data_IF_703834445838
#
_entry.id   IF_703834445838
#
_cell.length_a   1.000
_cell.length_b   1.000
_cell.length_c   1.000
_cell.angle_alpha   90.00
_cell.angle_beta   90.00
_cell.angle_gamma   90.00
#
_symmetry.space_group_name_H-M   'P 1'
#
loop_
_entity.id
_entity.type
_entity.pdbx_description
1 polymer ?
#
# COMPACT_ATOMS: atom_id res chain seq x y z
N UNK A 1 7.31 63.74 57.08
CA UNK A 1 7.79 62.73 58.16
C UNK A 1 7.07 61.35 57.72
N UNK A 2 7.71 60.63 57.73
CA UNK A 2 7.30 58.59 57.70
C UNK A 2 7.25 58.85 56.45
N UNK A 3 7.18 57.55 56.03
CA UNK A 3 8.19 56.29 56.37
C UNK A 3 8.02 55.46 55.59
N UNK A 4 9.06 54.36 55.08
CA UNK A 4 8.71 53.50 53.72
C UNK A 4 8.10 52.24 54.05
N UNK A 5 6.84 51.32 53.10
CA UNK A 5 7.54 50.39 52.19
C UNK A 5 7.06 50.13 50.82
N UNK A 6 7.78 49.54 50.45
CA UNK A 6 7.80 48.51 49.00
C UNK A 6 7.89 47.80 49.46
N UNK A 7 6.69 46.77 49.11
CA UNK A 7 6.63 45.19 48.88
C UNK A 7 7.02 45.06 48.28
N UNK A 8 8.35 44.19 48.27
CA UNK A 8 8.58 42.96 46.80
C UNK A 8 7.84 41.67 46.64
N UNK A 9 7.27 41.78 45.59
CA UNK A 9 6.61 40.93 45.15
C UNK A 9 7.54 39.51 44.35
N UNK A 10 7.80 38.64 45.21
CA UNK A 10 8.61 37.31 44.96
C UNK A 10 7.85 37.16 43.75
N UNK A 11 8.93 36.77 42.56
CA UNK A 11 8.53 35.70 41.08
C UNK A 11 8.44 34.37 41.89
N UNK A 12 7.18 34.04 41.16
CA UNK A 12 7.11 32.46 41.17
C UNK A 12 8.14 31.59 40.02
N UNK A 13 9.20 30.54 40.53
CA UNK A 13 9.78 30.26 39.47
C UNK A 13 8.53 28.99 38.90
N UNK A 14 8.93 29.31 37.73
CA UNK A 14 7.97 28.01 37.28
C UNK A 14 8.86 26.88 36.90
N UNK A 15 8.43 25.45 37.25
CA UNK A 15 9.03 24.33 36.91
C UNK A 15 9.29 24.30 35.48
N UNK A 16 10.70 24.16 35.36
CA UNK A 16 11.05 22.89 33.92
C UNK A 16 10.59 21.89 33.73
N UNK A 17 9.62 21.70 32.80
CA UNK A 17 9.72 20.50 32.18
C UNK A 17 10.39 20.26 31.20
N UNK A 18 10.94 19.08 32.35
CA UNK A 18 12.14 18.03 31.25
C UNK A 18 11.82 17.84 30.13
N UNK A 19 12.52 17.42 28.90
CA UNK A 19 12.32 16.58 27.80
C UNK A 19 11.61 15.23 27.83
N UNK A 20 10.54 14.60 27.41
CA UNK A 20 9.91 13.70 27.85
C UNK A 20 11.08 12.67 27.04
N UNK A 21 11.63 11.91 27.51
CA UNK A 21 13.00 10.70 26.87
C UNK A 21 11.61 9.96 25.64
N UNK A 22 11.47 10.23 24.36
CA UNK A 22 10.63 9.44 23.66
C UNK A 22 11.10 7.75 24.18
N UNK A 23 10.13 7.38 24.80
CA UNK A 23 10.30 5.69 24.86
C UNK A 23 10.75 5.13 23.81
N UNK A 24 11.54 4.50 23.51
CA UNK A 24 11.59 3.25 22.41
C UNK A 24 10.90 2.41 22.56
N UNK A 25 9.84 1.96 21.07
CA UNK A 25 9.18 1.03 21.05
C UNK A 25 9.39 -0.27 21.87
N UNK A 26 8.65 -0.57 23.07
CA UNK A 26 8.91 -2.07 23.43
C UNK A 26 8.88 -2.95 22.24
N UNK A 27 10.21 -3.75 22.41
CA UNK A 27 10.32 -4.86 21.43
C UNK A 27 9.44 -5.92 21.34
N UNK A 28 8.29 -6.11 20.36
CA UNK A 28 7.68 -7.11 20.45
C UNK A 28 8.41 -8.36 20.34
N UNK A 29 8.04 -9.18 21.85
CA UNK A 29 8.59 -10.55 22.25
C UNK A 29 8.76 -11.34 21.08
N UNK A 30 10.67 -11.00 20.95
CA UNK A 30 11.03 -11.58 19.94
C UNK A 30 10.50 -12.98 19.90
N UNK A 31 9.60 -13.28 18.43
CA UNK A 31 9.19 -14.76 18.06
C UNK A 31 10.42 -14.98 17.43
N UNK A 32 10.57 -16.71 17.81
CA UNK A 32 11.19 -17.72 17.07
C UNK A 32 10.84 -17.91 15.41
N UNK A 33 12.07 -17.44 14.63
CA UNK A 33 12.00 -17.24 13.16
C UNK A 33 11.35 -18.37 12.69
N UNK A 34 10.76 -17.89 11.25
CA UNK A 34 9.79 -19.08 10.46
C UNK A 34 10.42 -18.49 9.41
N UNK A 35 11.28 -18.53 8.48
CA UNK A 35 11.36 -18.40 7.49
C UNK A 35 10.53 -19.10 6.27
N UNK A 36 9.45 -20.42 6.68
CA UNK A 36 8.80 -20.87 5.41
C UNK A 36 6.94 -20.74 6.11
N UNK A 37 7.30 -19.74 7.01
CA UNK A 37 5.79 -19.39 6.90
C UNK A 37 4.96 -18.78 6.18
N UNK A 38 3.37 -18.80 6.37
CA UNK A 38 2.47 -17.98 5.79
C UNK A 38 2.53 -16.51 5.51
N UNK A 39 2.66 -15.46 4.77
CA UNK A 39 2.70 -14.21 4.61
C UNK A 39 1.07 -13.75 4.09
N UNK A 40 0.29 -13.26 5.10
CA UNK A 40 -0.73 -12.52 4.17
C UNK A 40 -0.84 -11.33 3.52
N UNK A 41 -1.78 -11.45 2.60
CA UNK A 41 -1.93 -10.43 1.36
C UNK A 41 -3.63 -9.81 1.95
N UNK A 42 -3.21 -8.54 1.83
CA UNK A 42 -4.60 -7.93 2.29
C UNK A 42 -5.56 -7.09 1.48
N UNK A 43 -7.08 -7.23 1.33
CA UNK A 43 -7.47 -6.44 0.05
C UNK A 43 -8.37 -5.74 0.46
N UNK A 44 -8.17 -4.31 0.59
CA UNK A 44 -8.88 -3.22 0.86
C UNK A 44 -9.54 -2.36 -0.60
N UNK A 45 -11.22 -2.16 -0.83
CA UNK A 45 -11.49 -0.97 -1.44
C UNK A 45 -11.81 0.09 -0.90
N UNK A 46 -12.68 0.26 0.07
CA UNK A 46 -12.81 1.75 0.31
C UNK A 46 -12.49 2.08 1.86
N UNK A 47 -12.05 2.74 2.17
CA UNK A 47 -11.79 3.29 3.29
C UNK A 47 -12.31 4.83 3.97
N UNK A 48 -13.49 4.35 4.60
CA UNK A 48 -14.14 5.83 4.65
C UNK A 48 -14.85 6.00 5.60
N UNK A 49 -16.35 6.49 5.35
CA UNK A 49 -17.31 6.59 7.34
C UNK A 49 -17.85 5.31 7.66
N UNK A 50 -17.91 4.63 6.94
CA UNK A 50 -18.58 3.14 7.53
C UNK A 50 -18.32 2.25 6.84
N UNK A 51 -18.41 1.15 8.10
CA UNK A 51 -17.83 -0.83 7.43
C UNK A 51 -19.33 -0.62 6.48
N UNK A 52 -18.72 -1.46 5.51
CA UNK A 52 -19.89 -2.50 4.76
C UNK A 52 -19.02 -3.99 4.01
N UNK A 53 -19.51 -4.47 2.98
CA UNK A 53 -19.03 -5.77 2.35
C UNK A 53 -17.23 -4.99 1.59
N UNK A 54 -17.13 -3.80 0.93
CA UNK A 54 -16.19 -3.65 0.35
C UNK A 54 -15.53 -1.78 1.01
N UNK A 55 -16.05 -1.65 2.02
CA UNK A 55 -15.40 -0.72 2.88
C UNK A 55 -15.52 -0.60 4.50
N UNK A 56 -14.22 -0.17 4.74
CA UNK A 56 -13.43 -0.20 5.97
C UNK A 56 -14.03 1.11 6.67
N UNK A 57 -14.06 1.35 7.46
CA UNK A 57 -14.09 2.81 8.46
C UNK A 57 -13.02 3.44 8.56
N UNK A 58 -12.86 4.55 8.18
CA UNK A 58 -11.33 5.17 8.95
C UNK A 58 -11.11 4.81 10.13
N UNK A 59 -11.72 4.81 11.34
CA UNK A 59 -11.19 4.08 12.52
C UNK A 59 -11.31 2.48 12.53
N UNK A 60 -11.57 1.99 12.06
CA UNK A 60 -11.10 0.74 11.89
C UNK A 60 -9.96 0.46 11.23
N UNK A 61 -9.85 1.12 10.22
CA UNK A 61 -8.34 1.03 9.36
C UNK A 61 -7.39 1.70 10.36
N UNK A 62 -7.38 2.85 10.90
CA UNK A 62 -6.06 3.37 12.20
C UNK A 62 -6.51 1.33 13.05
N UNK A 63 -7.38 1.25 13.66
CA UNK A 63 -7.22 0.23 14.38
C UNK A 63 -6.66 -0.95 13.62
N UNK A 64 -6.68 -1.51 12.31
CA UNK A 64 -6.21 -2.46 11.96
C UNK A 64 -4.86 -2.30 11.74
N UNK A 65 -4.30 -1.02 11.30
CA UNK A 65 -3.04 -0.87 11.67
C UNK A 65 -1.97 -0.72 12.63
N UNK A 66 -2.68 -0.20 13.75
CA UNK A 66 -2.52 -0.42 14.95
C UNK A 66 -2.37 -1.93 15.61
N UNK A 67 -3.44 -3.11 15.17
CA UNK A 67 -3.63 -4.26 15.80
C UNK A 67 -2.33 -4.89 14.62
N UNK A 68 -1.85 -4.89 13.76
CA UNK A 68 -0.83 -5.52 12.83
C UNK A 68 0.23 -4.73 13.58
N UNK A 69 0.77 -3.63 13.76
CA UNK A 69 1.88 -3.50 14.56
C UNK A 69 2.44 -3.82 15.76
N UNK A 70 1.23 -3.88 16.66
CA UNK A 70 0.99 -4.32 17.79
C UNK A 70 1.64 -6.17 18.02
N UNK A 71 0.76 -6.68 16.96
CA UNK A 71 0.76 -8.06 16.74
C UNK A 71 2.80 -8.31 15.97
N UNK A 72 3.14 -7.05 15.98
CA UNK A 72 4.59 -7.57 15.27
C UNK A 72 4.47 -7.76 13.51
N UNK A 73 3.71 -7.09 13.16
CA UNK A 73 3.56 -6.93 11.51
C UNK A 73 4.10 -6.15 10.89
N UNK A 74 4.84 -5.87 10.16
CA UNK A 74 5.70 -4.64 9.21
C UNK A 74 4.93 -5.19 7.77
N UNK A 75 4.95 -4.08 7.01
CA UNK A 75 4.25 -3.62 5.69
C UNK A 75 5.80 -3.84 4.99
N UNK A 76 4.88 -4.94 3.71
CA UNK A 76 5.88 -4.60 2.23
C UNK A 76 4.87 -4.42 1.43
N UNK A 77 5.79 -4.78 0.11
CA UNK A 77 4.78 -4.23 -1.27
C UNK A 77 4.80 -6.05 -1.92
N UNK A 78 3.51 -6.08 -3.08
CA UNK A 78 3.57 -7.43 -3.84
C UNK A 78 5.21 -7.50 -4.20
N UNK A 79 5.72 -6.69 -5.10
CA UNK A 79 7.18 -6.34 -5.77
C UNK A 79 8.15 -7.16 -4.75
N UNK A 80 8.22 -6.67 -3.58
CA UNK A 80 8.94 -6.62 -2.34
C UNK A 80 8.47 -8.44 -2.22
N UNK A 81 7.79 -8.64 -2.00
CA UNK A 81 7.06 -10.29 -1.42
C UNK A 81 7.71 -10.84 -2.84
N UNK A 82 7.41 -10.57 -4.07
CA UNK A 82 8.04 -11.77 -5.08
C UNK A 82 9.38 -11.52 -5.44
N UNK A 83 10.04 -10.92 -4.65
CA UNK A 83 11.32 -10.63 -5.11
C UNK A 83 11.90 -11.38 -3.98
N UNK A 84 11.49 -11.52 -2.74
CA UNK A 84 11.85 -11.98 -1.55
C UNK A 84 13.08 -11.29 -0.66
N UNK A 85 12.74 -9.92 -1.14
CA UNK A 85 13.30 -8.58 -0.73
C UNK A 85 12.18 -8.58 0.86
N UNK A 86 12.50 -9.32 1.92
CA UNK A 86 12.00 -9.03 3.28
C UNK A 86 12.83 -8.39 4.35
N UNK A 87 12.90 -7.32 3.85
CA UNK A 87 13.59 -5.99 4.53
C UNK A 87 13.25 -5.48 6.17
N UNK A 88 12.76 -6.69 7.09
CA UNK A 88 11.98 -6.39 8.60
C UNK A 88 12.77 -6.99 9.15
N UNK A 89 12.23 -6.03 10.87
CA UNK A 89 13.45 -6.03 12.24
C UNK A 89 13.22 -8.30 12.39
N UNK A 90 13.85 -8.26 13.42
CA UNK A 90 14.44 -9.87 13.66
C UNK A 90 12.73 -10.33 14.47
N UNK A 91 11.86 -11.19 14.29
CA UNK A 91 11.03 -11.18 15.36
C UNK A 91 9.91 -10.80 15.04
N UNK A 92 9.76 -10.06 13.37
CA UNK A 92 8.95 -9.55 13.43
C UNK A 92 8.12 -10.15 11.89
N UNK A 93 7.24 -9.82 11.23
CA UNK A 93 6.09 -10.34 10.61
C UNK A 93 5.95 -10.17 9.21
N UNK A 94 6.26 -10.27 7.94
CA UNK A 94 5.83 -9.60 6.74
C UNK A 94 4.31 -9.27 6.40
N UNK A 95 3.32 -8.06 6.22
CA UNK A 95 1.90 -7.99 5.76
C UNK A 95 2.20 -7.38 4.43
N UNK A 96 0.89 -7.77 2.83
CA UNK A 96 0.83 -7.18 2.15
C UNK A 96 -0.02 -6.02 2.43
N UNK A 97 -0.32 -4.82 2.00
CA UNK A 97 -1.98 -4.42 1.92
C UNK A 97 -1.56 -4.08 0.37
N UNK A 98 -3.27 -3.93 -0.77
CA UNK A 98 -3.28 -3.82 -1.47
C UNK A 98 -4.63 -3.55 -1.10
N UNK A 99 -4.58 -2.53 -2.22
CA UNK A 99 -5.85 -1.41 -2.21
C UNK A 99 -6.66 -1.29 -3.84
N UNK A 100 -7.71 -1.88 -3.96
CA UNK A 100 -8.04 -1.96 -5.54
C UNK A 100 -9.25 -0.43 -5.81
N UNK A 101 -9.07 -0.82 -6.69
CA UNK A 101 -10.30 0.37 -7.87
C UNK A 101 -9.89 1.76 -8.04
N UNK A 102 -8.60 2.15 -7.13
CA UNK A 102 -8.52 3.64 -7.35
C UNK A 102 -9.71 4.84 -6.55
N UNK A 103 -10.19 4.09 -5.40
CA UNK A 103 -11.10 5.47 -5.32
C UNK A 103 -11.18 6.64 -4.15
N UNK A 104 -11.12 7.64 -4.01
CA UNK A 104 -10.89 8.88 -3.92
C UNK A 104 -10.70 8.76 -2.48
N UNK A 105 -11.48 8.00 -1.80
CA UNK A 105 -11.42 7.05 0.08
C UNK A 105 -10.09 6.67 0.20
N UNK A 106 -9.05 6.28 -0.67
CA UNK A 106 -7.91 5.68 -0.58
C UNK A 106 -6.50 6.91 -0.75
N UNK A 107 -6.98 7.35 -1.64
CA UNK A 107 -6.16 8.76 -1.69
C UNK A 107 -6.66 10.35 -2.20
N UNK A 108 -7.09 11.15 -1.37
CA UNK A 108 -7.54 12.34 -1.65
C UNK A 108 -6.74 13.71 -1.15
N UNK A 109 -6.84 14.46 -2.02
CA UNK A 109 -5.97 15.59 -1.66
C UNK A 109 -7.21 16.69 -1.35
N UNK A 110 -7.28 17.66 -0.57
CA UNK A 110 -7.86 18.86 -0.09
C UNK A 110 -7.02 20.30 -0.10
N UNK A 111 -7.50 21.09 -0.23
CA UNK A 111 -7.17 22.79 0.31
C UNK A 111 -7.60 23.28 1.38
N UNK A 112 -6.68 23.48 1.72
CA UNK A 112 -6.48 24.31 4.00
C UNK A 112 -5.64 25.64 3.22
N UNK A 113 -6.52 26.58 3.46
CA UNK A 113 -5.62 27.84 3.37
C UNK A 113 -5.08 28.11 2.08
N UNK A 114 -5.80 27.55 0.82
CA UNK A 114 -5.30 27.75 -0.42
C UNK A 114 -3.87 26.62 -0.67
N UNK A 115 -3.65 25.77 0.49
CA UNK A 115 -2.59 25.08 -0.14
C UNK A 115 -3.04 23.43 0.02
N UNK A 116 -2.71 22.78 -1.36
CA UNK A 116 -3.43 21.02 -1.37
C UNK A 116 -2.24 20.21 -0.41
N UNK A 117 -3.16 19.77 0.49
CA UNK A 117 -2.58 18.85 1.30
C UNK A 117 -3.30 17.05 1.13
N UNK A 118 -3.10 16.27 1.68
CA UNK A 118 -3.11 14.88 1.37
C UNK A 118 -4.06 14.66 2.66
N UNK A 119 -5.69 14.20 2.26
CA UNK A 119 -6.75 14.36 3.18
C UNK A 119 -6.30 13.02 4.49
N UNK A 120 -6.27 13.69 5.84
CA UNK A 120 -5.58 13.12 6.70
C UNK A 120 -6.61 11.66 7.35
N UNK A 121 -7.90 11.89 6.72
CA UNK A 121 -9.04 10.88 6.77
C UNK A 121 -8.99 9.66 5.48
N UNK A 122 -8.10 10.07 4.03
CA UNK A 122 -7.87 8.89 3.64
C UNK A 122 -6.93 8.07 3.93
N UNK A 123 -6.75 7.15 3.13
CA UNK A 123 -6.30 5.50 3.11
C UNK A 123 -4.76 5.67 3.57
N UNK A 124 -4.00 6.94 2.33
CA UNK A 124 -3.01 7.96 2.43
C UNK A 124 -2.60 8.64 3.80
N UNK A 125 -3.37 9.48 3.99
CA UNK A 125 -3.23 10.57 5.37
C UNK A 125 -3.19 9.88 6.08
N UNK A 126 -4.15 8.67 6.77
CA UNK A 126 -4.00 7.48 8.00
C UNK A 126 -3.15 7.13 7.92
N UNK A 127 -1.93 6.21 6.70
CA UNK A 127 -0.63 5.56 6.33
C UNK A 127 0.07 6.68 6.80
N UNK A 128 0.58 7.49 6.74
CA UNK A 128 1.69 8.40 6.58
C UNK A 128 1.58 9.39 7.93
N UNK A 129 0.47 9.50 8.55
CA UNK A 129 0.60 9.93 10.22
C UNK A 129 0.62 8.33 11.06
N UNK A 130 -0.02 7.32 10.62
CA UNK A 130 0.51 6.63 11.51
C UNK A 130 2.26 5.85 11.57
N UNK A 131 2.49 6.29 10.28
CA UNK A 131 4.16 6.14 9.98
C UNK A 131 5.22 7.23 10.67
N UNK A 132 4.37 8.29 11.06
CA UNK A 132 5.39 9.54 11.80
C UNK A 132 5.62 8.95 12.91
N UNK A 133 4.60 7.78 13.74
CA UNK A 133 4.91 7.32 14.92
C UNK A 133 5.43 6.30 15.17
N UNK A 134 5.36 5.66 13.98
CA UNK A 134 6.10 3.97 14.35
C UNK A 134 7.33 4.28 12.46
N UNK A 135 8.09 4.55 12.59
CA UNK A 135 9.41 4.52 11.75
C UNK A 135 9.74 3.49 11.34
N UNK A 136 9.53 2.23 11.73
CA UNK A 136 9.46 0.82 11.31
C UNK A 136 8.30 0.71 10.56
N UNK A 137 7.31 1.36 10.28
CA UNK A 137 6.09 1.21 9.84
C UNK A 137 6.70 1.85 8.73
N UNK A 138 7.47 1.64 7.77
CA UNK A 138 7.19 2.28 5.98
C UNK A 138 6.21 1.92 5.28
N UNK A 139 6.66 3.06 4.30
CA UNK A 139 5.05 3.63 3.17
C UNK A 139 5.21 2.07 2.29
N UNK A 140 4.27 0.65 2.43
CA UNK A 140 5.06 0.22 1.50
C UNK A 140 3.18 -0.52 1.40
N UNK A 141 3.04 -0.48 0.28
CA UNK A 141 1.28 -1.11 0.35
C UNK A 141 1.77 -0.66 -1.32
N UNK A 142 0.59 -1.75 -2.15
CA UNK A 142 0.28 -1.83 -3.27
C UNK A 142 -1.33 -1.42 -3.89
N UNK A 143 -0.89 -0.32 -4.41
CA UNK A 143 -2.49 0.29 -5.22
C UNK A 143 -2.19 -0.43 -6.69
N UNK A 144 -3.47 -0.99 -6.42
CA UNK A 144 -4.15 -1.58 -7.33
C UNK A 144 -5.38 -0.50 -8.63
N UNK A 145 -4.94 -0.27 -9.40
CA UNK A 145 -5.29 1.30 -10.35
C UNK A 145 -6.03 1.26 -11.49
N UNK A 146 -7.16 1.69 -11.43
CA UNK A 146 -8.35 1.82 -12.53
C UNK A 146 -7.90 3.26 -13.19
N UNK A 147 -7.79 3.28 -14.22
CA UNK A 147 -7.79 4.48 -15.23
C UNK A 147 -8.65 5.35 -15.64
N UNK A 148 -9.68 4.69 -16.08
CA UNK A 148 -11.31 5.08 -16.48
C UNK A 148 -12.20 4.63 -15.67
N UNK A 149 -13.06 4.01 -14.69
CA UNK A 149 -13.72 3.57 -14.09
C UNK A 149 -14.45 4.56 -13.91
N UNK A 150 -15.96 4.24 -13.50
CA UNK A 150 -16.87 5.26 -12.65
C UNK A 150 -16.67 6.07 -11.59
N UNK A 151 -17.90 6.81 -10.47
CA UNK A 151 -17.69 7.24 -9.64
C UNK A 151 -16.70 7.39 -8.90
N UNK A 152 -15.07 7.65 -9.50
CA UNK A 152 -13.94 8.49 -9.16
C UNK A 152 -13.34 7.44 -9.28
N UNK A 153 -13.40 6.27 -9.68
CA UNK A 153 -12.33 5.02 -9.62
C UNK A 153 -11.76 5.24 -11.20
N UNK A 154 -10.93 6.61 -10.88
CA UNK A 154 -10.23 6.72 -12.18
C UNK A 154 -8.86 7.30 -11.60
N UNK A 155 -7.63 6.49 -11.00
CA UNK A 155 -6.67 7.11 -10.21
C UNK A 155 -6.73 8.34 -9.54
N UNK A 156 -7.98 7.63 -8.61
CA UNK A 156 -8.49 8.49 -7.34
C UNK A 156 -9.04 9.95 -7.15
N UNK A 157 -10.34 9.77 -8.14
CA UNK A 157 -11.08 11.25 -8.43
C UNK A 157 -10.68 11.22 -9.73
N UNK A 158 -12.02 11.72 -10.35
CA UNK A 158 -12.22 12.82 -11.71
C UNK A 158 -12.98 14.50 -11.00
N UNK A 159 -12.86 15.20 -11.75
CA UNK A 159 -13.19 16.13 -11.81
C UNK A 159 -14.86 16.23 -11.28
N UNK A 160 -15.30 16.77 -10.07
CA UNK A 160 -16.57 16.94 -9.00
C UNK A 160 -17.03 15.95 -8.76
N UNK A 161 -16.07 14.91 -8.29
CA UNK A 161 -16.35 13.87 -7.00
C UNK A 161 -15.63 14.03 -6.27
N UNK A 162 -16.07 14.20 -5.40
CA UNK A 162 -15.48 14.31 -3.81
C UNK A 162 -14.48 15.33 -3.65
N UNK A 163 -14.77 16.67 -4.28
CA UNK A 163 -13.75 17.77 -4.39
C UNK A 163 -12.51 17.98 -5.15
N UNK A 164 -12.25 16.33 -5.53
CA UNK A 164 -11.02 16.20 -6.55
C UNK A 164 -10.98 16.97 -7.83
N UNK A 165 -10.00 16.61 -8.21
CA UNK A 165 -9.71 17.86 -9.68
C UNK A 165 -8.86 16.69 -10.74
N UNK A 166 -9.45 16.85 -12.20
CA UNK A 166 -8.92 15.52 -13.08
C UNK A 166 -6.78 15.71 -13.02
N UNK A 167 -6.57 17.10 -13.00
CA UNK A 167 -5.30 17.68 -13.01
C UNK A 167 -4.59 16.88 -11.93
N UNK A 168 -4.68 16.54 -10.82
CA UNK A 168 -4.79 15.86 -9.73
C UNK A 168 -3.97 14.57 -9.94
N UNK A 169 -4.76 13.39 -10.87
CA UNK A 169 -4.31 12.12 -10.86
C UNK A 169 -3.23 11.74 -10.91
N UNK A 170 -2.38 12.25 -12.04
CA UNK A 170 -0.55 11.80 -12.60
C UNK A 170 -0.11 11.92 -10.79
N UNK A 171 -0.53 13.36 -10.64
CA UNK A 171 0.46 14.06 -9.29
C UNK A 171 0.20 12.92 -7.95
N UNK A 172 -0.70 12.23 -8.35
CA UNK A 172 -1.45 11.50 -6.83
C UNK A 172 -0.16 9.99 -7.13
N UNK A 173 -0.06 9.51 -8.22
CA UNK A 173 0.52 8.55 -8.44
C UNK A 173 2.27 8.68 -8.54
N UNK A 174 2.69 10.40 -9.08
CA UNK A 174 4.12 10.37 -8.47
C UNK A 174 4.15 10.17 -6.93
N UNK A 175 3.31 10.67 -6.48
CA UNK A 175 3.25 10.95 -5.35
C UNK A 175 3.45 9.83 -4.41
N UNK A 176 2.81 8.47 -4.62
CA UNK A 176 3.06 7.15 -4.37
C UNK A 176 4.15 6.47 -4.75
N UNK A 177 4.53 6.99 -5.73
CA UNK A 177 6.15 6.50 -6.26
C UNK A 177 6.86 6.96 -5.64
N UNK A 178 6.86 8.10 -5.09
CA UNK A 178 8.17 9.20 -4.65
C UNK A 178 8.06 8.58 -3.01
N UNK A 179 7.06 8.26 -2.39
CA UNK A 179 6.68 7.86 -1.04
C UNK A 179 7.09 6.33 -0.43
N UNK A 180 7.24 5.74 -1.85
CA UNK A 180 7.85 4.46 -1.94
C UNK A 180 6.53 3.09 -1.81
N UNK A 181 5.87 3.72 -2.14
CA UNK A 181 4.07 2.19 -2.54
C UNK A 181 4.56 2.02 -3.50
N UNK A 182 3.77 1.18 -4.16
CA UNK A 182 3.93 0.39 -5.15
C UNK A 182 2.47 0.83 -6.38
N UNK A 183 2.59 0.83 -7.39
CA UNK A 183 1.78 1.13 -8.45
C UNK A 183 1.46 -0.14 -9.07
N UNK A 184 0.15 -0.82 -8.71
CA UNK A 184 -0.43 -2.15 -9.88
C UNK A 184 -1.61 -1.64 -10.86
N UNK A 185 -1.55 -2.21 -11.28
CA UNK A 185 -2.42 -2.53 -12.85
C UNK A 185 -3.84 -3.28 -12.25
N UNK A 186 -4.87 -2.80 -12.85
CA UNK A 186 -6.16 -3.27 -12.26
C UNK A 186 -7.14 -3.21 -13.51
N UNK A 187 -6.60 -3.07 -14.85
CA UNK A 187 -7.68 -2.57 -15.62
C UNK A 187 -8.32 -1.29 -16.62
N UNK A 188 -8.57 -0.92 -17.37
CA UNK A 188 -9.14 0.59 -17.54
C UNK A 188 -10.12 0.88 -16.54
N UNK A 189 -11.57 0.06 -16.63
CA UNK A 189 -12.70 0.31 -16.32
C UNK A 189 -13.34 -0.54 -15.16
N UNK A 190 -12.56 -1.71 -14.67
CA UNK A 190 -12.59 -3.07 -14.01
C UNK A 190 -13.32 -3.98 -14.64
N UNK A 191 -12.87 -4.21 -15.97
CA UNK A 191 -13.46 -5.25 -17.10
C UNK A 191 -13.40 -6.60 -16.59
N UNK A 192 -14.54 -6.83 -16.40
CA UNK A 192 -14.38 -8.80 -16.26
C UNK A 192 -13.56 -9.61 -17.35
N UNK A 193 -12.52 -9.55 -17.42
CA UNK A 193 -12.02 -10.18 -18.73
C UNK A 193 -12.27 -11.48 -18.78
N UNK A 194 -13.37 -12.18 -17.78
CA UNK A 194 -14.00 -13.66 -18.97
C UNK A 194 -14.99 -13.37 -19.32
N UNK A 195 -15.51 -12.10 -19.94
CA UNK A 195 -16.73 -11.60 -20.81
C UNK A 195 -16.09 -11.55 -22.29
N UNK A 196 -14.65 -11.09 -22.46
CA UNK A 196 -13.86 -10.69 -23.48
C UNK A 196 -13.13 -11.68 -24.29
N UNK A 197 -13.08 -10.96 -25.41
CA UNK A 197 -11.76 -12.06 -26.15
C UNK A 197 -10.42 -11.29 -25.97
N UNK A 198 -9.45 -11.93 -26.90
CA UNK A 198 -7.80 -11.46 -26.31
C UNK A 198 -7.60 -10.14 -26.53
N UNK A 199 -8.13 -9.51 -27.99
CA UNK A 199 -8.00 -8.41 -28.17
C UNK A 199 -8.10 -7.70 -27.08
N UNK A 200 -9.75 -7.23 -26.75
CA UNK A 200 -9.88 -6.66 -25.66
C UNK A 200 -9.43 -6.33 -24.42
N UNK A 201 -8.62 -7.95 -23.61
CA UNK A 201 -8.17 -8.52 -22.22
C UNK A 201 -6.65 -7.47 -22.72
N UNK A 202 -6.08 -7.59 -23.88
CA UNK A 202 -5.06 -6.56 -23.81
C UNK A 202 -5.36 -5.28 -24.00
N UNK A 203 -6.02 -4.88 -24.97
CA UNK A 203 -6.39 -3.36 -24.63
C UNK A 203 -6.67 -2.67 -23.29
N UNK A 204 -7.33 -3.37 -22.32
CA UNK A 204 -7.98 -3.59 -21.52
C UNK A 204 -6.34 -3.03 -19.78
N UNK A 205 -5.86 -4.12 -20.34
CA UNK A 205 -4.59 -4.12 -19.74
C UNK A 205 -3.50 -3.40 -20.18
N UNK A 206 -2.96 -3.41 -21.32
CA UNK A 206 -1.90 -2.39 -21.49
C UNK A 206 -2.49 -1.01 -21.77
N UNK A 207 -3.30 -0.87 -21.90
CA UNK A 207 -4.05 1.15 -21.38
C UNK A 207 -3.92 1.52 -20.24
N UNK A 208 -4.28 0.58 -19.42
CA UNK A 208 -4.46 0.88 -17.89
C UNK A 208 -2.09 1.14 -17.61
N UNK A 209 -1.88 0.20 -17.55
CA UNK A 209 -0.28 0.21 -17.81
C UNK A 209 0.22 1.22 -18.49
N UNK A 210 -0.33 1.84 -19.55
CA UNK A 210 -0.12 3.00 -20.51
C UNK A 210 -0.18 4.04 -19.63
N UNK A 211 -1.28 4.42 -18.94
CA UNK A 211 -1.95 5.43 -18.46
C UNK A 211 -1.16 5.40 -16.93
N UNK A 212 -0.23 4.40 -16.31
CA UNK A 212 0.05 4.33 -15.02
C UNK A 212 1.71 5.03 -15.41
N UNK A 213 2.12 4.63 -16.64
CA UNK A 213 3.58 5.08 -17.12
C UNK A 213 3.28 6.52 -17.78
N UNK A 214 2.73 7.13 -17.80
CA UNK A 214 2.28 8.63 -18.11
C UNK A 214 2.62 9.38 -17.14
N UNK A 215 2.10 8.55 -15.97
CA UNK A 215 2.53 9.26 -14.77
C UNK A 215 3.86 9.63 -14.77
N UNK A 216 4.56 8.58 -14.19
CA UNK A 216 6.09 8.40 -13.94
C UNK A 216 6.42 7.46 -15.17
N UNK A 217 7.34 8.31 -16.54
CA UNK A 217 7.97 7.74 -17.08
C UNK A 217 9.13 6.75 -17.02
N UNK A 218 8.60 5.46 -17.69
CA UNK A 218 9.35 4.53 -17.74
C UNK A 218 9.16 3.43 -16.19
N UNK A 219 8.25 3.57 -15.44
CA UNK A 219 7.89 3.08 -14.43
C UNK A 219 7.48 1.66 -14.87
N UNK A 220 8.27 0.49 -14.45
CA UNK A 220 7.81 -0.90 -14.83
C UNK A 220 6.93 -1.15 -13.67
N UNK A 221 5.10 -1.28 -14.28
CA UNK A 221 4.13 -2.09 -13.49
C UNK A 221 4.31 -3.54 -13.22
N UNK A 222 4.18 -3.92 -12.00
CA UNK A 222 4.72 -5.42 -12.32
C UNK A 222 4.27 -6.43 -11.44
N UNK A 223 3.09 -5.57 -10.84
CA UNK A 223 1.49 -6.18 -10.53
C UNK A 223 0.58 -6.45 -10.82
N UNK A 224 -0.20 -7.31 -11.33
CA UNK A 224 -1.83 -6.97 -11.58
C UNK A 224 -2.50 -7.56 -10.39
N UNK A 225 -3.86 -6.83 -10.42
CA UNK A 225 -5.08 -7.58 -10.01
C UNK A 225 -6.22 -8.01 -10.56
N UNK A 226 -6.25 -8.51 -10.41
CA UNK A 226 -7.53 -9.28 -11.67
C UNK A 226 -9.27 -8.64 -11.09
N UNK A 227 -9.86 -7.84 -11.54
CA UNK A 227 -11.07 -7.72 -11.46
C UNK A 227 -11.80 -8.84 -11.29
N UNK A 228 -12.65 -8.67 -9.97
CA UNK A 228 -13.94 -9.84 -9.54
C UNK A 228 -12.88 -11.37 -9.23
N UNK A 229 -11.60 -11.02 -9.28
CA UNK A 229 -10.92 -12.41 -9.46
C UNK A 229 -11.07 -13.14 -11.02
N UNK A 230 -11.80 -12.68 -11.80
CA UNK A 230 -11.91 -13.71 -13.03
C UNK A 230 -11.18 -13.46 -14.05
N UNK A 231 -10.82 -14.69 -14.61
CA UNK A 231 -9.89 -14.85 -15.18
C UNK A 231 -9.84 -14.12 -17.04
N UNK A 232 -9.21 -13.99 -17.67
CA UNK A 232 -9.47 -14.01 -19.20
C UNK A 232 -9.39 -15.34 -19.43
N UNK A 233 -10.18 -16.19 -20.84
CA UNK A 233 -10.74 -17.03 -21.12
C UNK A 233 -8.60 -17.66 -21.67
N UNK A 234 -7.95 -16.85 -21.79
CA UNK A 234 -6.67 -17.19 -22.37
C UNK A 234 -5.83 -16.68 -20.90
N UNK A 235 -5.49 -17.40 -19.97
CA UNK A 235 -4.71 -17.03 -19.24
C UNK A 235 -3.74 -16.21 -18.91
N UNK A 236 -2.41 -16.64 -20.11
CA UNK A 236 -1.53 -16.06 -20.08
C UNK A 236 -1.57 -14.39 -20.65
N UNK A 237 -2.54 -14.17 -21.05
CA UNK A 237 -2.80 -12.85 -20.95
C UNK A 237 -2.94 -12.14 -19.83
N UNK A 238 -3.21 -12.64 -18.54
CA UNK A 238 -2.93 -12.16 -17.36
C UNK A 238 -1.75 -11.83 -16.91
N UNK A 239 -0.79 -12.23 -17.36
CA UNK A 239 0.56 -12.73 -17.07
C UNK A 239 1.55 -11.49 -18.12
N UNK A 240 0.96 -11.57 -19.55
CA UNK A 240 1.62 -11.31 -20.60
C UNK A 240 1.01 -10.68 -22.20
N UNK A 241 1.26 -9.45 -22.27
CA UNK A 241 0.79 -9.47 -23.50
C UNK A 241 1.39 -8.28 -24.28
N UNK A 242 0.66 -7.76 -25.56
CA UNK A 242 1.00 -6.71 -26.02
C UNK A 242 -0.43 -6.51 -26.85
N UNK A 243 -0.18 -4.46 -27.31
CA UNK A 243 -1.30 -4.22 -27.33
C UNK A 243 -1.08 -3.18 -28.25
N UNK A 244 -1.23 -3.10 -29.91
CA UNK A 244 -1.61 -1.55 -30.81
C UNK A 244 -2.47 -0.69 -30.59
N UNK A 245 -1.94 0.04 -30.37
CA UNK A 245 -3.05 0.91 -30.57
C UNK A 245 -3.54 1.76 -31.82
N UNK A 246 -4.96 1.46 -32.52
CA UNK A 246 -5.31 1.28 -33.67
C UNK A 246 -4.68 2.77 -34.15
N UNK A 247 -4.89 3.79 -33.14
CA UNK A 247 -4.74 5.16 -33.70
C UNK A 247 -3.32 5.78 -34.27
N UNK A 248 -2.70 6.03 -32.87
CA UNK A 248 -1.49 5.89 -32.59
C UNK A 248 -0.13 5.36 -33.94
N UNK A 249 -0.34 3.83 -33.59
CA UNK A 249 0.47 3.06 -33.73
C UNK A 249 0.96 2.13 -32.98
N UNK A 250 1.27 3.18 -31.62
CA UNK A 250 1.96 2.66 -30.57
C UNK A 250 1.82 1.32 -29.91
N UNK A 251 3.00 0.56 -29.89
CA UNK A 251 2.74 -0.55 -29.54
C UNK A 251 3.27 -0.75 -27.98
N UNK A 252 2.13 -1.04 -26.91
CA UNK A 252 2.65 -1.29 -25.88
C UNK A 252 2.42 -2.66 -25.14
N UNK A 253 3.54 -2.96 -24.26
CA UNK A 253 2.98 -4.41 -23.97
C UNK A 253 3.84 -4.17 -22.65
N UNK A 254 3.19 -5.54 -21.87
CA UNK A 254 2.98 -5.62 -20.84
C UNK A 254 3.71 -7.14 -19.80
N UNK A 255 4.21 -7.26 -18.79
CA UNK A 255 4.79 -8.73 -18.61
C UNK A 255 4.51 -8.35 -17.00
N UNK A 256 3.62 -8.90 -15.93
CA UNK A 256 3.91 -8.87 -14.84
C UNK A 256 4.35 -10.02 -14.03
N UNK A 257 5.09 -9.67 -12.77
CA UNK A 257 6.04 -10.44 -12.21
C UNK A 257 5.10 -11.06 -10.98
N UNK A 258 3.94 -10.71 -10.71
CA UNK A 258 2.87 -10.80 -10.10
C UNK A 258 1.45 -10.80 -10.18
N UNK A 259 0.55 -11.70 -10.33
CA UNK A 259 -0.96 -11.74 -10.20
C UNK A 259 -1.87 -11.90 -9.01
N UNK A 260 -2.79 -11.17 -8.74
CA UNK A 260 -3.14 -11.41 -7.66
C UNK A 260 -5.15 -11.99 -7.51
N UNK A 261 -5.53 -12.40 -7.11
CA UNK A 261 -6.95 -13.17 -6.58
C UNK A 261 -7.51 -12.23 -5.83
N UNK A 262 -8.81 -12.58 -5.99
CA UNK A 262 -9.32 -11.35 -5.04
C UNK A 262 -9.78 -12.80 -3.22
N UNK A 263 -9.67 -13.93 -2.97
CA UNK A 263 -9.81 -14.42 -2.22
C UNK A 263 -8.73 -15.86 -1.67
N UNK A 264 -8.36 -16.03 -0.72
CA UNK A 264 -8.09 -17.29 -0.30
C UNK A 264 -7.47 -17.13 0.40
N UNK A 265 -6.41 -17.87 0.63
CA UNK A 265 -5.24 -18.14 1.78
C UNK A 265 -4.06 -17.22 2.39
N UNK A 266 -3.55 -17.07 3.55
CA UNK A 266 -2.08 -16.47 3.66
C UNK A 266 -0.75 -17.07 2.89
N UNK A 267 -0.06 -16.78 1.54
CA UNK A 267 0.16 -17.53 0.77
C UNK A 267 1.83 -17.61 1.41
N UNK A 268 2.24 -18.63 0.71
CA UNK A 268 3.41 -19.76 1.25
C UNK A 268 4.53 -18.38 1.31
N UNK A 269 5.96 -18.76 1.93
CA UNK A 269 6.56 -18.06 1.82
C UNK A 269 7.33 -17.60 0.18
N UNK A 270 8.35 -16.89 0.22
CA UNK A 270 8.60 -16.72 -1.12
C UNK A 270 9.84 -17.90 -1.70
N UNK A 271 10.28 -17.89 -0.69
CA UNK A 271 11.12 -19.26 -0.93
C UNK A 271 10.47 -20.98 -0.70
N UNK A 272 9.02 -21.14 -0.96
CA UNK A 272 8.71 -22.21 -1.06
C UNK A 272 8.48 -22.74 -2.03
N UNK A 273 8.72 -24.08 -2.60
CA UNK A 273 8.20 -24.58 -3.57
C UNK A 273 6.93 -24.30 -4.73
N UNK A 274 5.90 -24.23 -3.39
CA UNK A 274 4.40 -23.84 -3.58
C UNK A 274 4.57 -22.50 -4.02
N UNK A 275 4.91 -21.76 -4.04
CA UNK A 275 4.99 -20.17 -3.74
C UNK A 275 4.19 -19.89 -5.34
N UNK A 276 3.45 -19.18 -5.67
CA UNK A 276 2.92 -18.89 -7.17
C UNK A 276 2.31 -17.87 -7.34
N UNK A 277 3.79 -16.86 -8.29
CA UNK A 277 3.72 -15.28 -7.63
C UNK A 277 2.78 -14.81 -8.98
N UNK A 278 2.17 -15.56 -9.64
CA UNK A 278 1.03 -15.53 -10.65
C UNK A 278 -0.12 -15.81 -10.44
N UNK A 279 -0.23 -16.63 -8.80
CA UNK A 279 -1.59 -16.66 -8.80
C UNK A 279 -1.77 -16.27 -7.08
N UNK A 280 -1.39 -15.06 -7.08
CA UNK A 280 -1.46 -14.86 -5.39
C UNK A 280 -2.80 -14.51 -4.46
N UNK A 281 -3.25 -15.31 -3.51
CA UNK A 281 -4.37 -15.35 -2.86
C UNK A 281 -4.61 -14.18 -1.99
N UNK A 282 -5.69 -13.37 -1.76
CA UNK A 282 -5.85 -12.16 -0.88
C UNK A 282 -6.81 -12.47 0.31
N UNK A 283 -6.77 -11.53 1.25
CA UNK A 283 -8.02 -11.64 2.49
C UNK A 283 -8.47 -10.19 2.20
N UNK A 284 -9.71 -10.14 2.22
CA UNK A 284 -10.77 -9.09 2.20
C UNK A 284 -10.74 -8.86 3.11
N UNK A 285 -10.53 -7.47 3.51
CA UNK A 285 -10.62 -7.31 5.02
C UNK A 285 -12.02 -6.60 5.19
N UNK A 286 -12.89 -7.04 5.60
CA UNK A 286 -14.10 -6.26 5.71
C UNK A 286 -14.90 -7.08 7.39
N UNK A 287 -15.65 -6.62 8.03
CA UNK A 287 -15.95 -7.15 9.31
C UNK A 287 -14.89 -7.61 10.34
N UNK A 288 -14.42 -8.50 10.77
CA UNK A 288 -13.86 -9.03 11.42
C UNK A 288 -12.44 -10.06 11.17
N UNK A 289 -12.61 -10.27 9.40
CA UNK A 289 -11.80 -10.99 9.09
C UNK A 289 -10.49 -10.79 9.16
N UNK A 290 -9.71 -9.73 9.36
CA UNK A 290 -8.20 -9.60 10.04
C UNK A 290 -7.99 -10.05 11.40
N UNK A 291 -8.78 -9.89 12.17
CA UNK A 291 -8.87 -10.59 13.55
C UNK A 291 -8.72 -12.30 13.29
N UNK A 292 -9.77 -12.45 12.97
CA UNK A 292 -10.08 -14.23 12.56
C UNK A 292 -8.42 -14.44 11.79
N UNK A 293 -8.19 -13.98 10.94
CA UNK A 293 -7.10 -14.52 9.87
C UNK A 293 -5.76 -14.52 11.06
N UNK A 294 -5.07 -13.16 11.90
CA UNK A 294 -4.18 -13.16 12.74
C UNK A 294 -4.16 -14.44 13.78
N UNK A 295 -5.55 -13.81 14.42
CA UNK A 295 -6.08 -15.43 15.81
C UNK A 295 -5.39 -16.82 14.89
N UNK A 296 -5.92 -17.16 13.68
CA UNK A 296 -5.90 -18.22 12.83
C UNK A 296 -4.46 -18.51 12.78
N UNK A 297 -3.23 -17.49 12.36
CA UNK A 297 -2.14 -17.93 12.37
C UNK A 297 -1.25 -17.68 12.97
N UNK A 298 -1.80 -17.22 14.45
CA UNK A 298 -1.12 -17.38 16.01
C UNK A 298 -1.25 -18.49 16.28
N UNK A 299 -2.48 -19.16 16.23
CA UNK A 299 -2.85 -20.52 17.02
C UNK A 299 -2.37 -21.40 16.25
N UNK A 300 -1.99 -21.16 15.10
CA UNK A 300 -1.14 -22.26 14.20
C UNK A 300 0.19 -22.49 14.31
N UNK A 301 1.50 -21.50 14.07
CA UNK A 301 2.09 -20.83 14.46
C UNK A 301 2.86 -20.70 13.06
N UNK A 302 1.73 -20.81 12.36
CA UNK A 302 2.38 -21.01 10.81
C UNK A 302 2.82 -19.82 9.81
N UNK A 303 3.01 -18.87 10.81
CA UNK A 303 3.41 -17.28 10.18
C UNK A 303 5.11 -16.89 9.84
N UNK A 304 5.20 -16.45 8.75
CA UNK A 304 6.42 -16.28 8.94
C UNK A 304 6.72 -15.00 9.48
N UNK A 305 7.65 -15.42 10.42
CA UNK A 305 8.92 -14.90 11.14
C UNK A 305 10.33 -14.28 10.37
N UNK A 306 10.66 -12.81 10.61
CA UNK A 306 12.17 -12.55 9.83
C UNK A 306 12.94 -13.18 11.13
N UNK A 307 14.59 -13.49 10.53
CA UNK A 307 15.09 -13.43 11.28
C UNK A 307 15.95 -12.15 11.27
N UNK A 308 15.51 -10.75 10.66
CA UNK A 308 16.12 -9.62 10.74
C UNK A 308 16.37 -9.18 9.26
N UNK A 309 16.75 -7.71 8.77
CA UNK A 309 17.65 -7.22 8.03
C UNK A 309 18.86 -8.15 7.84
N UNK A 310 19.06 -8.96 7.06
CA UNK A 310 20.34 -9.05 6.37
C UNK A 310 20.54 -8.09 5.42
N UNK A 311 21.37 -6.92 5.99
CA UNK A 311 22.40 -6.17 4.93
C UNK A 311 22.82 -6.87 4.15
N UNK A 312 22.50 -7.15 3.02
CA UNK A 312 23.76 -7.65 1.69
C UNK A 312 25.38 -6.38 1.80
N UNK A 313 26.29 -6.89 2.09
CA UNK A 313 27.52 -5.73 1.78
C UNK A 313 27.33 -5.10 0.15
N UNK A 314 26.06 -4.42 -0.17
CA UNK A 314 26.51 -3.67 -1.75
C UNK A 314 27.93 -2.83 -1.83
N UNK A 315 28.50 -3.39 -2.57
CA UNK A 315 29.86 -2.22 -2.53
C UNK A 315 29.31 -0.75 -2.84
N UNK A 316 29.79 0.05 -2.63
CA UNK A 316 29.58 1.52 -2.94
C UNK A 316 29.26 1.65 -4.36
N UNK A 317 28.23 2.26 -5.21
CA UNK A 317 28.94 2.71 -6.59
C UNK A 317 30.28 3.53 -7.07
N UNK A 318 30.93 3.34 -7.66
CA UNK A 318 31.90 3.84 -7.78
C UNK A 318 31.74 5.16 -8.22
N UNK A 319 31.98 6.44 -7.92
CA UNK A 319 31.68 7.94 -8.02
C UNK A 319 32.42 8.21 -9.81
N UNK A 320 31.67 7.82 -10.91
CA UNK A 320 32.04 8.20 -12.12
C UNK A 320 32.35 9.91 -11.56
N UNK A 321 33.60 10.10 -12.24
CA UNK A 321 33.63 11.20 -11.99
C UNK A 321 32.87 12.34 -13.27
N UNK A 322 32.21 13.40 -12.80
CA UNK A 322 32.26 14.13 -14.13
C UNK A 322 33.08 14.51 -14.85
N UNK A 323 32.54 14.43 -16.26
CA UNK A 323 33.42 15.47 -17.21
C UNK A 323 31.85 16.24 -18.08
#
# INVERSE_FOLDING_TARGET
MIGAAFASQAQASQPRVSPAQAQAPQAASARAPNAQGRIPILEYHLVGNKDSRWGRSTERFRRDLELLYARGYRPITVAQLVDGEIDIPAGTSPVVFTFDDASPSQFRYIERGGKKEVDPSSAVGIWLAFSRTHPDWKTRATFCLLSGASAGHNFFGDKGIEGQKSAWRLEKLRFLAEQGFELCAHTVWHADLAKYGDLIVQEQIARNVLAIDSAISGYRVRTFALPLGSWPKNRALARAGRWKDPRSGREVQYAFDAVLKVSGSPVPSPSSDTFNPHALERIQVFAGELEKLLDRLDRAGDRYVSSGTVRPNRPKPATSPRR
#
